data_IF_799870251344
#
_entry.id   IF_799870251344
#
_cell.length_a   1.000
_cell.length_b   1.000
_cell.length_c   1.000
_cell.angle_alpha   90.00
_cell.angle_beta   90.00
_cell.angle_gamma   90.00
#
_symmetry.space_group_name_H-M   'P 1'
#
loop_
_entity.id
_entity.type
_entity.pdbx_description
1 polymer ?
#
# COMPACT_ATOMS: atom_id res chain seq x y z
N UNK A 1 29.63 -6.76 -3.27
CA UNK A 1 28.96 -7.36 -2.34
C UNK A 1 27.65 -7.80 -2.89
N UNK A 2 27.34 -9.10 -4.11
CA UNK A 2 26.48 -8.80 -4.61
C UNK A 2 25.70 -10.06 -4.32
N UNK A 3 24.62 -9.48 -3.35
CA UNK A 3 23.97 -10.96 -2.75
C UNK A 3 22.75 -11.59 -3.23
N UNK A 4 22.90 -12.83 -3.78
CA UNK A 4 21.77 -13.45 -4.76
C UNK A 4 20.67 -13.63 -4.04
N UNK A 5 19.63 -13.57 -4.62
CA UNK A 5 18.26 -13.94 -4.40
C UNK A 5 17.82 -14.46 -5.83
N UNK A 6 16.90 -15.63 -5.62
CA UNK A 6 16.33 -16.91 -5.54
C UNK A 6 14.73 -15.93 -6.05
N UNK A 7 13.98 -15.31 -5.75
CA UNK A 7 12.94 -14.14 -6.41
C UNK A 7 13.27 -12.64 -6.73
N UNK A 8 12.76 -11.54 -7.07
CA UNK A 8 12.93 -10.20 -7.28
C UNK A 8 11.70 -9.57 -7.23
N UNK A 9 11.09 -9.29 -6.21
CA UNK A 9 9.62 -8.73 -6.38
C UNK A 9 9.74 -7.20 -6.60
N UNK A 10 9.07 -6.40 -7.40
CA UNK A 10 8.96 -5.31 -7.89
C UNK A 10 7.58 -4.79 -7.64
N UNK A 11 7.43 -3.78 -6.75
CA UNK A 11 6.22 -3.28 -6.40
C UNK A 11 5.57 -4.01 -5.05
N UNK A 12 5.35 -3.40 -4.28
CA UNK A 12 4.52 -3.41 -2.60
C UNK A 12 2.74 -3.40 -2.72
N UNK A 13 2.25 -3.62 -3.98
CA UNK A 13 0.84 -3.89 -3.65
C UNK A 13 0.42 -5.29 -3.32
N UNK A 14 -1.04 -5.49 -3.50
CA UNK A 14 -1.39 -6.21 -2.27
C UNK A 14 -0.91 -8.01 -2.90
N UNK A 15 -1.35 -7.67 -4.52
CA UNK A 15 -0.56 -9.18 -4.90
C UNK A 15 0.78 -9.14 -4.88
N UNK A 16 1.21 -8.93 -4.93
CA UNK A 16 2.81 -8.69 -4.70
C UNK A 16 3.35 -9.11 -3.60
N UNK A 17 2.65 -8.27 -2.30
CA UNK A 17 3.23 -8.62 -1.03
C UNK A 17 2.76 -9.94 -0.80
N UNK A 18 1.41 -10.80 -1.27
CA UNK A 18 0.77 -11.74 -0.98
C UNK A 18 1.78 -13.21 -1.71
N UNK A 19 2.26 -12.68 -3.22
CA UNK A 19 3.12 -13.71 -3.70
C UNK A 19 4.75 -13.48 -3.15
N UNK A 20 4.96 -12.56 -2.63
CA UNK A 20 5.94 -12.39 -1.71
C UNK A 20 6.58 -12.90 -0.47
N UNK A 21 5.36 -12.91 0.26
CA UNK A 21 4.92 -14.00 1.28
C UNK A 21 5.25 -15.50 1.43
N UNK A 22 4.18 -15.52 0.53
CA UNK A 22 4.10 -17.30 0.04
C UNK A 22 5.34 -17.75 -0.46
N UNK A 23 6.33 -17.04 -1.28
CA UNK A 23 7.57 -17.38 -1.74
C UNK A 23 8.28 -17.63 -0.32
N UNK A 24 8.50 -16.45 -0.05
CA UNK A 24 9.26 -16.74 1.62
C UNK A 24 9.13 -17.75 2.74
N UNK A 25 7.98 -17.54 2.74
CA UNK A 25 6.96 -18.99 3.52
C UNK A 25 7.67 -20.83 2.95
N UNK A 26 7.95 -20.74 1.57
CA UNK A 26 8.49 -21.76 0.86
C UNK A 26 10.25 -21.71 0.34
N UNK A 27 10.69 -20.99 1.33
CA UNK A 27 12.03 -21.13 1.78
C UNK A 27 12.70 -20.03 0.77
N UNK A 28 12.21 -19.56 0.08
CA UNK A 28 13.30 -18.68 -1.21
C UNK A 28 13.27 -17.42 -0.49
N UNK A 29 14.66 -17.02 -1.37
CA UNK A 29 15.30 -15.99 -0.48
C UNK A 29 14.82 -14.87 -1.34
N UNK A 30 13.93 -14.02 -1.01
CA UNK A 30 12.89 -13.08 -1.58
C UNK A 30 13.32 -11.58 -2.11
N UNK A 31 14.10 -10.74 -2.51
CA UNK A 31 14.25 -9.45 -2.81
C UNK A 31 12.67 -8.40 -3.36
N UNK A 32 12.29 -7.95 -1.99
CA UNK A 32 11.32 -7.33 -2.66
C UNK A 32 11.51 -5.79 -2.16
N UNK A 33 11.07 -4.85 -3.17
CA UNK A 33 11.31 -3.58 -3.46
C UNK A 33 10.54 -3.04 -4.00
N UNK A 34 10.17 -1.36 -4.02
CA UNK A 34 9.68 -0.86 -4.88
C UNK A 34 10.32 1.08 -5.48
N UNK A 35 9.67 1.20 -6.21
CA UNK A 35 10.42 2.21 -6.68
C UNK A 35 9.66 3.40 -6.15
N UNK A 36 8.50 3.26 -5.63
CA UNK A 36 8.21 4.16 -5.05
C UNK A 36 8.19 4.76 -3.49
N UNK A 37 8.30 5.52 -2.46
CA UNK A 37 8.34 5.82 -1.17
C UNK A 37 7.44 5.61 -0.01
N UNK A 38 6.21 4.96 -1.00
CA UNK A 38 5.02 4.52 -0.07
C UNK A 38 4.85 2.75 0.11
N UNK A 39 3.74 2.06 0.60
CA UNK A 39 3.65 0.92 0.26
C UNK A 39 2.15 0.61 -0.20
N UNK A 40 2.08 0.00 -1.24
CA UNK A 40 0.59 -0.33 -1.96
C UNK A 40 0.42 -0.13 -3.58
N UNK A 41 1.54 0.54 -3.66
CA UNK A 41 1.71 0.99 -5.12
C UNK A 41 0.23 1.51 -5.68
N UNK A 42 -0.71 1.37 -6.62
CA UNK A 42 -2.04 1.77 -6.31
C UNK A 42 -2.77 1.74 -5.80
N UNK A 43 -3.12 0.55 -5.01
CA UNK A 43 -3.78 0.34 -4.07
C UNK A 43 -3.19 0.98 -2.83
N UNK A 44 -2.37 1.79 -2.51
CA UNK A 44 -1.87 2.59 -1.67
C UNK A 44 -3.01 3.57 -0.45
N UNK A 45 -2.64 3.10 0.54
CA UNK A 45 -3.51 3.94 1.83
C UNK A 45 -2.94 5.36 1.87
N UNK A 46 -3.77 6.47 1.53
CA UNK A 46 -2.84 7.78 1.73
C UNK A 46 -3.52 8.26 3.42
N UNK A 47 -2.35 8.93 4.11
CA UNK A 47 -2.21 9.54 4.96
C UNK A 47 -1.52 10.89 5.32
N UNK A 48 -1.23 11.61 5.52
CA UNK A 48 -2.37 12.50 6.39
C UNK A 48 -3.11 13.02 5.20
N UNK A 49 -4.70 13.51 4.86
CA UNK A 49 -5.96 13.74 4.23
C UNK A 49 -5.07 14.99 3.02
N UNK A 50 -4.37 15.64 3.67
CA UNK A 50 -3.72 17.05 2.66
C UNK A 50 -2.76 16.16 1.69
N UNK A 51 -2.30 14.88 1.64
CA UNK A 51 -1.08 14.56 0.46
C UNK A 51 -2.30 13.65 0.19
N UNK A 52 -3.63 13.31 0.44
CA UNK A 52 -4.39 12.83 -1.04
C UNK A 52 -4.91 14.24 -2.35
N UNK A 53 -5.57 14.97 -1.45
CA UNK A 53 -5.79 16.29 -1.94
C UNK A 53 -4.32 16.91 -2.63
N UNK A 54 -3.28 16.87 -2.20
CA UNK A 54 -1.81 17.17 -3.38
C UNK A 54 -1.77 16.41 -4.38
N UNK A 55 -2.34 14.86 -4.04
CA UNK A 55 -1.87 14.22 -5.24
C UNK A 55 -3.09 14.25 -6.44
N UNK A 56 -4.47 14.72 -6.11
CA UNK A 56 -5.33 15.15 -7.15
C UNK A 56 -5.43 16.40 -7.44
N UNK A 57 -4.18 16.97 -7.17
CA UNK A 57 -3.73 18.21 -7.68
C UNK A 57 -5.31 19.70 -6.86
N UNK A 58 -5.48 19.53 -6.12
CA UNK A 58 -6.65 20.54 -4.98
C UNK A 58 -5.74 20.97 -3.64
N UNK A 59 -4.45 21.81 -3.77
CA UNK A 59 -3.62 22.27 -2.62
C UNK A 59 -4.40 22.68 -1.73
N UNK A 60 -5.58 23.77 -1.27
CA UNK A 60 -6.10 23.93 -0.68
C UNK A 60 -6.98 23.55 0.32
N UNK A 61 -7.13 22.03 0.22
CA UNK A 61 -7.90 21.01 0.91
C UNK A 61 -9.36 21.61 1.46
N UNK A 62 -10.11 20.54 2.17
CA UNK A 62 -10.95 20.93 3.09
C UNK A 62 -10.71 22.06 4.38
N UNK A 63 -11.34 22.45 4.68
CA UNK A 63 -11.02 23.53 5.97
C UNK A 63 -10.71 22.00 7.25
N UNK A 64 -9.97 22.46 8.41
CA UNK A 64 -9.64 21.12 9.15
C UNK A 64 -11.13 21.21 10.13
N UNK A 65 -11.89 22.05 9.78
CA UNK A 65 -13.35 21.97 10.88
C UNK A 65 -14.34 21.41 10.39
N UNK A 66 -14.10 20.64 8.96
CA UNK A 66 -14.69 19.84 8.45
C UNK A 66 -14.82 18.27 8.35
N UNK A 67 -13.27 17.41 8.71
CA UNK A 67 -12.78 15.98 8.41
C UNK A 67 -12.07 15.79 9.65
N UNK A 68 -11.85 17.10 10.58
CA UNK A 68 -11.41 16.79 12.11
C UNK A 68 -9.55 16.81 11.59
N UNK A 69 -8.87 16.58 12.51
CA UNK A 69 -6.93 16.86 12.63
C UNK A 69 -6.78 15.89 11.36
N UNK A 70 -6.29 16.52 10.72
CA UNK A 70 -5.46 16.20 9.53
C UNK A 70 -4.51 14.79 9.52
N UNK A 71 -4.46 14.38 10.92
CA UNK A 71 -3.80 12.68 11.03
C UNK A 71 -5.01 11.57 11.12
N UNK A 72 -6.14 11.63 11.42
CA UNK A 72 -7.37 10.92 12.01
C UNK A 72 -7.91 10.04 10.03
N UNK A 73 -7.69 10.51 8.94
CA UNK A 73 -7.98 10.01 8.01
C UNK A 73 -7.21 8.74 7.15
N UNK A 74 -7.37 7.42 7.19
CA UNK A 74 -6.33 6.39 6.13
C UNK A 74 -7.77 6.46 5.24
N UNK A 75 -7.22 6.92 3.69
CA UNK A 75 -8.01 6.95 2.95
C UNK A 75 -7.19 5.89 1.70
N UNK A 76 -7.91 4.97 1.29
CA UNK A 76 -7.30 3.68 0.77
C UNK A 76 -7.73 4.32 -0.79
N UNK A 77 -6.91 3.93 -1.79
CA UNK A 77 -7.39 4.67 -3.37
C UNK A 77 -8.13 3.30 -3.93
N UNK A 78 -8.13 2.41 -3.64
CA UNK A 78 -8.67 1.35 -4.39
C UNK A 78 -9.43 0.15 -3.13
N UNK A 79 -10.42 0.35 -2.93
CA UNK A 79 -11.06 -0.44 -1.54
C UNK A 79 -11.47 -1.48 -2.28
N UNK A 80 -10.87 -2.40 -1.92
CA UNK A 80 -11.36 -3.91 -1.79
C UNK A 80 -12.10 -4.72 -0.89
N UNK A 81 -13.24 -5.37 -0.57
CA UNK A 81 -13.82 -6.28 0.39
C UNK A 81 -13.64 -7.48 0.36
N UNK A 82 -12.71 -8.34 1.86
CA UNK A 82 -12.94 -9.77 1.76
C UNK A 82 -14.20 -10.15 2.39
N UNK A 83 -14.32 -11.08 1.06
CA UNK A 83 -16.00 -11.46 1.26
C UNK A 83 -15.64 -12.55 3.04
N UNK A 84 -16.84 -12.71 3.40
CA UNK A 84 -16.97 -13.57 4.38
C UNK A 84 -16.51 -15.32 3.88
N UNK A 85 -15.63 -15.95 4.55
CA UNK A 85 -15.46 -17.49 3.93
C UNK A 85 -16.55 -18.30 4.53
N UNK A 86 -17.46 -18.70 3.90
CA UNK A 86 -18.61 -19.35 4.10
C UNK A 86 -18.28 -20.79 4.67
N UNK A 87 -17.81 -21.09 5.89
CA UNK A 87 -17.20 -22.02 6.43
C UNK A 87 -18.75 -23.49 6.36
N UNK A 88 -18.14 -24.48 5.37
CA UNK A 88 -19.33 -26.01 4.68
C UNK A 88 -18.70 -25.78 5.93
#
# INVERSE_FOLDING_TARGET
MGEAYDVIVLGTGLTECILSGILSVNGKKVLHMDRNPYYGGESSSITPLEELYKRFGVPEGPPPSQWGVAGTGMLTLFPSFSWPMASW
#
